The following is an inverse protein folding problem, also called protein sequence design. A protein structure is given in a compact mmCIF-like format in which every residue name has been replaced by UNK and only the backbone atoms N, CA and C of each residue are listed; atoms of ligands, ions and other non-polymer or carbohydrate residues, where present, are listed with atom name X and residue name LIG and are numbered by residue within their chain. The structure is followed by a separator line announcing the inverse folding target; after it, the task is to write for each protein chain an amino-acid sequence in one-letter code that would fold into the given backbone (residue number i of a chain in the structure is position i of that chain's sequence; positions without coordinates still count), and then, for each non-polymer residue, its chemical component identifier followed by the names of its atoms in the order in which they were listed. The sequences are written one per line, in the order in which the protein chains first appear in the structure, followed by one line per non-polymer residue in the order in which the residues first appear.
data_IF_356437659765
#
_entry.id   IF_356437659765
#
_cell.length_a   1.000
_cell.length_b   1.000
_cell.length_c   1.000
_cell.angle_alpha   90.00
_cell.angle_beta   90.00
_cell.angle_gamma   90.00
#
_symmetry.space_group_name_H-M   'P 1'
#
loop_
_entity.id
_entity.type
_entity.pdbx_description
1 polymer ?
2 non-polymer ?
3 non-polymer ?
4 water ?
#
# COMPACT_ATOMS: atom_id res chain seq x y z
N UNK A 1 -15.22 -23.30 2.29
CA UNK A 1 -15.41 -24.43 1.33
C UNK A 1 -14.43 -24.34 0.16
N UNK A 2 -14.28 -23.14 -0.39
CA UNK A 2 -13.38 -22.90 -1.51
C UNK A 2 -12.73 -21.51 -1.48
N UNK A 3 -11.47 -21.46 -1.06
CA UNK A 3 -10.72 -20.20 -1.00
C UNK A 3 -9.56 -20.24 -2.00
N UNK A 4 -9.86 -20.66 -3.23
CA UNK A 4 -8.84 -20.77 -4.27
C UNK A 4 -8.82 -19.50 -5.10
N UNK A 5 -7.67 -18.81 -5.16
CA UNK A 5 -7.62 -17.58 -5.95
C UNK A 5 -7.50 -17.84 -7.44
N UNK A 6 -8.01 -16.90 -8.21
CA UNK A 6 -7.94 -16.95 -9.66
C UNK A 6 -7.48 -15.55 -10.05
N UNK A 7 -6.86 -15.41 -11.24
CA UNK A 7 -6.41 -14.08 -11.69
C UNK A 7 -7.47 -12.96 -11.56
N UNK A 8 -8.74 -13.32 -11.51
CA UNK A 8 -9.80 -12.31 -11.38
C UNK A 8 -9.72 -11.57 -10.04
N UNK A 9 -9.13 -12.20 -9.03
CA UNK A 9 -9.00 -11.56 -7.72
C UNK A 9 -7.97 -10.42 -7.71
N UNK A 10 -7.21 -10.31 -8.79
CA UNK A 10 -6.22 -9.24 -8.92
C UNK A 10 -5.11 -9.26 -7.85
N UNK A 11 -4.67 -10.45 -7.44
CA UNK A 11 -3.58 -10.56 -6.47
C UNK A 11 -2.24 -10.45 -7.18
N UNK A 12 -1.37 -9.57 -6.68
CA UNK A 12 -0.06 -9.41 -7.29
C UNK A 12 1.03 -9.49 -6.25
N UNK A 13 2.24 -9.77 -6.70
CA UNK A 13 3.39 -9.88 -5.83
C UNK A 13 4.60 -9.20 -6.46
N UNK A 14 5.42 -8.57 -5.64
CA UNK A 14 6.63 -8.00 -6.17
C UNK A 14 7.66 -9.11 -6.34
N UNK A 15 8.53 -8.97 -7.34
CA UNK A 15 9.58 -9.98 -7.56
C UNK A 15 10.45 -10.11 -6.31
N UNK A 16 10.64 -9.00 -5.62
CA UNK A 16 11.50 -8.94 -4.43
C UNK A 16 10.88 -9.58 -3.18
N UNK A 17 9.61 -9.97 -3.25
CA UNK A 17 8.93 -10.56 -2.09
C UNK A 17 9.30 -12.04 -1.95
N UNK A 18 8.76 -12.86 -2.85
CA UNK A 18 9.07 -14.28 -2.85
C UNK A 18 10.56 -14.47 -3.19
N UNK A 19 11.20 -13.46 -3.80
CA UNK A 19 12.61 -13.57 -4.13
C UNK A 19 13.58 -13.11 -3.05
N UNK A 20 13.07 -12.73 -1.87
CA UNK A 20 13.94 -12.28 -0.79
C UNK A 20 14.81 -13.44 -0.31
N UNK A 21 16.13 -13.25 -0.38
CA UNK A 21 17.09 -14.29 0.00
C UNK A 21 17.25 -14.55 1.49
N UNK A 22 16.71 -13.67 2.31
CA UNK A 22 16.80 -13.86 3.75
C UNK A 22 17.92 -13.14 4.47
N UNK A 23 18.63 -12.28 3.75
CA UNK A 23 19.70 -11.51 4.37
C UNK A 23 19.06 -10.41 5.23
N UNK A 24 19.42 -10.35 6.51
CA UNK A 24 18.87 -9.32 7.39
C UNK A 24 20.08 -8.62 8.04
N UNK A 25 19.87 -7.60 8.88
CA UNK A 25 21.06 -6.92 9.39
C UNK A 25 22.05 -7.77 10.22
N UNK A 26 21.61 -8.93 10.68
CA UNK A 26 22.48 -9.79 11.49
C UNK A 26 22.79 -11.15 10.88
N UNK A 27 22.47 -11.35 9.61
CA UNK A 27 22.73 -12.65 9.04
C UNK A 27 22.82 -12.70 7.53
N UNK A 28 23.46 -13.75 7.05
CA UNK A 28 23.63 -13.96 5.62
C UNK A 28 22.37 -14.58 5.04
N UNK A 29 22.30 -14.62 3.71
CA UNK A 29 21.14 -15.19 3.04
C UNK A 29 20.98 -16.68 3.35
N UNK A 30 19.72 -17.11 3.47
CA UNK A 30 19.41 -18.51 3.75
C UNK A 30 18.82 -19.20 2.52
N UNK A 31 18.60 -18.44 1.44
CA UNK A 31 18.04 -19.00 0.21
C UNK A 31 18.82 -18.47 -1.00
N UNK A 32 18.89 -19.27 -2.06
CA UNK A 32 19.56 -18.83 -3.28
C UNK A 32 18.66 -17.88 -4.06
N UNK A 33 19.25 -17.10 -4.96
CA UNK A 33 18.48 -16.15 -5.74
C UNK A 33 17.53 -16.86 -6.69
N UNK A 34 16.36 -16.26 -6.89
CA UNK A 34 15.36 -16.80 -7.81
C UNK A 34 15.47 -16.05 -9.11
N UNK A 35 15.33 -16.76 -10.21
CA UNK A 35 15.34 -16.13 -11.50
C UNK A 35 13.93 -15.59 -11.68
N UNK A 36 13.77 -14.30 -12.04
CA UNK A 36 12.43 -13.71 -12.18
C UNK A 36 11.47 -14.57 -13.02
N UNK A 37 12.00 -15.28 -14.01
CA UNK A 37 11.18 -16.14 -14.85
C UNK A 37 10.55 -17.28 -14.03
N UNK A 38 11.29 -17.83 -13.07
CA UNK A 38 10.76 -18.91 -12.22
C UNK A 38 9.66 -18.37 -11.34
N UNK A 39 9.88 -17.16 -10.81
CA UNK A 39 8.90 -16.54 -9.94
C UNK A 39 7.58 -16.32 -10.64
N UNK A 40 7.64 -15.86 -11.89
CA UNK A 40 6.43 -15.62 -12.65
C UNK A 40 5.67 -16.91 -12.85
N UNK A 41 6.39 -17.97 -13.22
CA UNK A 41 5.77 -19.25 -13.44
C UNK A 41 5.16 -19.82 -12.16
N UNK A 42 5.90 -19.75 -11.05
CA UNK A 42 5.41 -20.28 -9.77
C UNK A 42 4.20 -19.50 -9.26
N UNK A 43 4.23 -18.18 -9.41
CA UNK A 43 3.13 -17.32 -8.97
C UNK A 43 1.89 -17.55 -9.83
N UNK A 44 2.09 -17.78 -11.12
CA UNK A 44 0.96 -18.06 -12.01
C UNK A 44 0.29 -19.36 -11.60
N UNK A 45 1.09 -20.35 -11.21
CA UNK A 45 0.55 -21.64 -10.75
C UNK A 45 -0.32 -21.47 -9.50
N UNK A 46 0.03 -20.51 -8.65
CA UNK A 46 -0.69 -20.28 -7.40
C UNK A 46 -1.99 -19.49 -7.56
N UNK A 47 -2.21 -18.92 -8.74
CA UNK A 47 -3.44 -18.17 -8.97
C UNK A 47 -3.26 -16.66 -8.97
N UNK A 48 -2.01 -16.20 -8.95
CA UNK A 48 -1.71 -14.78 -8.98
C UNK A 48 -2.14 -14.13 -10.31
N UNK A 49 -2.42 -12.84 -10.26
CA UNK A 49 -2.83 -12.06 -11.43
C UNK A 49 -1.62 -11.40 -12.11
N UNK A 50 -0.62 -11.03 -11.32
CA UNK A 50 0.54 -10.39 -11.91
C UNK A 50 1.67 -10.17 -10.95
N UNK A 51 2.71 -9.50 -11.43
CA UNK A 51 3.88 -9.21 -10.62
C UNK A 51 4.27 -7.74 -10.79
N UNK A 52 5.14 -7.29 -9.90
CA UNK A 52 5.65 -5.93 -9.94
C UNK A 52 7.17 -6.01 -9.78
N UNK A 53 7.87 -4.92 -10.06
CA UNK A 53 9.33 -4.96 -9.94
C UNK A 53 9.97 -3.60 -9.74
N UNK A 54 11.19 -3.64 -9.22
CA UNK A 54 12.02 -2.45 -9.14
C UNK A 54 12.90 -2.65 -10.36
N UNK A 55 13.40 -1.58 -10.94
CA UNK A 55 14.30 -1.73 -12.07
C UNK A 55 15.41 -2.73 -11.76
N UNK A 56 16.07 -2.56 -10.62
CA UNK A 56 17.17 -3.43 -10.22
C UNK A 56 16.81 -4.88 -9.91
N UNK A 57 15.52 -5.21 -9.82
CA UNK A 57 15.14 -6.62 -9.59
C UNK A 57 15.17 -7.35 -10.91
N UNK A 58 14.83 -6.62 -11.97
CA UNK A 58 14.73 -7.20 -13.31
C UNK A 58 16.01 -7.13 -14.11
N UNK A 59 16.70 -5.99 -14.01
CA UNK A 59 17.94 -5.79 -14.73
C UNK A 59 19.06 -5.50 -13.72
N UNK A 60 20.02 -6.42 -13.55
CA UNK A 60 21.08 -6.17 -12.56
C UNK A 60 21.73 -4.81 -12.77
N UNK A 61 21.98 -4.11 -11.66
CA UNK A 61 22.59 -2.79 -11.71
C UNK A 61 23.90 -2.83 -12.48
N UNK A 62 24.06 -1.86 -13.38
CA UNK A 62 25.27 -1.77 -14.17
C UNK A 62 25.21 -2.50 -15.50
N UNK A 63 24.07 -3.14 -15.78
CA UNK A 63 23.91 -3.88 -17.03
C UNK A 63 24.01 -3.02 -18.29
N UNK A 64 24.63 -3.59 -19.33
CA UNK A 64 24.78 -2.91 -20.60
C UNK A 64 23.42 -2.86 -21.30
N UNK A 65 23.27 -1.96 -22.27
CA UNK A 65 22.02 -1.85 -23.01
C UNK A 65 21.65 -3.16 -23.71
N UNK A 66 22.64 -4.01 -23.94
CA UNK A 66 22.39 -5.30 -24.59
C UNK A 66 21.94 -6.36 -23.59
N UNK A 67 22.58 -6.40 -22.42
CA UNK A 67 22.20 -7.37 -21.39
C UNK A 67 20.80 -6.99 -20.90
N UNK A 68 20.53 -5.69 -20.91
CA UNK A 68 19.24 -5.14 -20.48
C UNK A 68 18.14 -5.68 -21.40
N UNK A 69 18.41 -5.67 -22.70
CA UNK A 69 17.47 -6.16 -23.71
C UNK A 69 17.14 -7.65 -23.51
N UNK A 70 18.17 -8.44 -23.21
CA UNK A 70 18.01 -9.87 -23.02
C UNK A 70 17.15 -10.17 -21.78
N UNK A 71 17.39 -9.43 -20.71
CA UNK A 71 16.63 -9.62 -19.47
C UNK A 71 15.17 -9.30 -19.65
N UNK A 72 14.88 -8.21 -20.37
CA UNK A 72 13.51 -7.82 -20.63
C UNK A 72 12.82 -8.86 -21.51
N UNK A 73 13.50 -9.30 -22.56
CA UNK A 73 12.92 -10.29 -23.46
C UNK A 73 12.54 -11.60 -22.76
N UNK A 74 13.41 -12.10 -21.89
CA UNK A 74 13.13 -13.34 -21.16
C UNK A 74 11.91 -13.17 -20.27
N UNK A 75 11.83 -12.01 -19.64
CA UNK A 75 10.73 -11.68 -18.73
C UNK A 75 9.43 -11.58 -19.52
N UNK A 76 9.48 -10.88 -20.64
CA UNK A 76 8.34 -10.71 -21.51
C UNK A 76 7.80 -12.07 -21.97
N UNK A 77 8.71 -13.00 -22.28
CA UNK A 77 8.31 -14.33 -22.73
C UNK A 77 7.59 -15.10 -21.62
N UNK A 78 8.01 -14.92 -20.37
CA UNK A 78 7.38 -15.58 -19.23
C UNK A 78 5.98 -15.01 -19.01
N UNK A 79 5.84 -13.71 -19.20
CA UNK A 79 4.54 -13.06 -19.06
C UNK A 79 3.59 -13.60 -20.14
N UNK A 80 4.09 -13.70 -21.37
CA UNK A 80 3.28 -14.20 -22.47
C UNK A 80 2.89 -15.67 -22.26
N UNK A 81 3.81 -16.48 -21.75
CA UNK A 81 3.54 -17.90 -21.52
C UNK A 81 2.55 -18.18 -20.40
N UNK A 82 2.44 -17.25 -19.46
CA UNK A 82 1.56 -17.43 -18.30
C UNK A 82 0.31 -16.57 -18.28
N UNK A 83 0.29 -15.47 -19.03
CA UNK A 83 -0.84 -14.58 -19.00
C UNK A 83 -0.76 -13.60 -17.83
N UNK A 84 0.38 -13.57 -17.15
CA UNK A 84 0.58 -12.67 -16.01
C UNK A 84 0.73 -11.22 -16.49
N UNK A 85 0.23 -10.29 -15.71
CA UNK A 85 0.30 -8.87 -16.02
C UNK A 85 1.31 -8.17 -15.11
N UNK A 86 1.66 -6.93 -15.48
CA UNK A 86 2.58 -6.10 -14.71
C UNK A 86 1.88 -4.77 -14.46
N UNK A 87 1.04 -4.69 -13.42
CA UNK A 87 0.27 -3.46 -13.18
C UNK A 87 1.02 -2.31 -12.53
N UNK A 88 2.17 -2.60 -11.93
CA UNK A 88 2.93 -1.58 -11.23
C UNK A 88 4.42 -1.84 -11.32
N UNK A 89 5.19 -0.76 -11.32
CA UNK A 89 6.65 -0.82 -11.36
C UNK A 89 7.16 0.32 -10.50
N UNK A 90 8.41 0.21 -10.08
CA UNK A 90 9.01 1.20 -9.20
C UNK A 90 10.52 1.24 -9.43
N UNK A 91 11.20 2.20 -8.79
CA UNK A 91 12.63 2.35 -8.94
C UNK A 91 13.33 1.99 -7.64
N UNK A 92 14.51 1.39 -7.76
CA UNK A 92 15.29 1.11 -6.57
C UNK A 92 16.22 2.32 -6.35
N UNK A 93 15.87 3.18 -5.39
CA UNK A 93 16.69 4.34 -5.07
C UNK A 93 17.16 4.21 -3.63
N UNK A 94 17.47 2.97 -3.23
CA UNK A 94 17.88 2.73 -1.85
C UNK A 94 19.03 1.74 -1.61
N UNK A 95 19.25 0.80 -2.51
CA UNK A 95 20.27 -0.21 -2.28
C UNK A 95 21.71 0.24 -2.49
N UNK A 96 21.97 0.86 -3.64
CA UNK A 96 23.32 1.28 -3.98
C UNK A 96 23.86 2.34 -3.05
N UNK A 97 25.11 2.19 -2.59
CA UNK A 97 25.72 3.16 -1.67
C UNK A 97 25.57 4.62 -2.06
N UNK A 98 25.44 4.91 -3.36
CA UNK A 98 25.30 6.28 -3.81
C UNK A 98 24.05 6.94 -3.23
N UNK A 99 23.04 6.14 -2.92
CA UNK A 99 21.80 6.67 -2.35
C UNK A 99 21.80 6.64 -0.83
N UNK A 100 22.98 6.57 -0.22
CA UNK A 100 23.04 6.53 1.24
C UNK A 100 22.38 7.70 1.97
N UNK A 101 22.28 8.85 1.32
CA UNK A 101 21.62 10.01 1.93
C UNK A 101 20.34 10.36 1.18
N UNK A 102 19.86 9.41 0.38
CA UNK A 102 18.64 9.63 -0.37
C UNK A 102 18.84 9.68 -1.87
N UNK A 103 17.73 9.84 -2.57
CA UNK A 103 17.75 9.93 -4.01
C UNK A 103 17.29 11.32 -4.40
N UNK A 104 15.99 11.55 -4.34
CA UNK A 104 15.41 12.85 -4.66
C UNK A 104 15.79 13.96 -3.69
N UNK A 105 16.10 13.61 -2.45
CA UNK A 105 16.47 14.62 -1.45
C UNK A 105 17.89 14.48 -0.91
N UNK A 106 18.76 13.80 -1.66
CA UNK A 106 20.15 13.70 -1.24
C UNK A 106 20.72 15.11 -1.15
N UNK A 107 21.63 15.37 -0.21
CA UNK A 107 22.21 16.70 -0.12
C UNK A 107 23.03 17.02 -1.37
N UNK A 108 23.65 16.00 -1.95
CA UNK A 108 24.47 16.16 -3.16
C UNK A 108 23.58 16.32 -4.38
N UNK A 109 23.74 17.45 -5.08
CA UNK A 109 22.93 17.74 -6.26
C UNK A 109 23.12 16.75 -7.39
N UNK A 110 24.35 16.32 -7.64
CA UNK A 110 24.60 15.37 -8.72
C UNK A 110 23.88 14.05 -8.47
N UNK A 111 23.72 13.66 -7.21
CA UNK A 111 23.02 12.43 -6.88
C UNK A 111 21.53 12.57 -7.18
N UNK A 112 20.97 13.74 -6.86
CA UNK A 112 19.54 13.99 -7.12
C UNK A 112 19.25 13.89 -8.61
N UNK A 113 20.11 14.49 -9.44
CA UNK A 113 19.92 14.44 -10.89
C UNK A 113 20.03 12.99 -11.39
N UNK A 114 20.97 12.24 -10.84
CA UNK A 114 21.14 10.83 -11.20
C UNK A 114 19.88 10.03 -10.82
N UNK A 115 19.34 10.31 -9.64
CA UNK A 115 18.14 9.65 -9.16
C UNK A 115 16.98 9.85 -10.14
N UNK A 116 16.83 11.08 -10.62
CA UNK A 116 15.77 11.37 -11.58
C UNK A 116 15.98 10.64 -12.91
N UNK A 117 17.21 10.61 -13.41
CA UNK A 117 17.48 9.93 -14.68
C UNK A 117 17.21 8.43 -14.56
N UNK A 118 17.59 7.85 -13.42
CA UNK A 118 17.40 6.42 -13.20
C UNK A 118 15.91 6.11 -13.17
N UNK A 119 15.13 7.01 -12.58
CA UNK A 119 13.69 6.82 -12.50
C UNK A 119 13.03 6.93 -13.87
N UNK A 120 13.38 7.97 -14.61
CA UNK A 120 12.79 8.21 -15.93
C UNK A 120 13.02 7.02 -16.86
N UNK A 121 14.23 6.48 -16.82
CA UNK A 121 14.57 5.33 -17.63
C UNK A 121 13.62 4.17 -17.34
N UNK A 122 13.33 3.91 -16.06
CA UNK A 122 12.44 2.82 -15.71
C UNK A 122 10.97 3.11 -15.98
N UNK A 123 10.59 4.39 -16.02
CA UNK A 123 9.22 4.74 -16.35
C UNK A 123 8.94 4.29 -17.79
N UNK A 124 9.88 4.56 -18.70
CA UNK A 124 9.71 4.14 -20.09
C UNK A 124 9.49 2.63 -20.16
N UNK A 125 10.28 1.87 -19.41
CA UNK A 125 10.16 0.41 -19.40
C UNK A 125 8.80 -0.01 -18.82
N UNK A 126 8.39 0.65 -17.75
CA UNK A 126 7.12 0.35 -17.11
C UNK A 126 5.96 0.47 -18.11
N UNK A 127 5.95 1.57 -18.85
CA UNK A 127 4.90 1.80 -19.84
C UNK A 127 4.92 0.71 -20.91
N UNK A 128 6.12 0.33 -21.33
CA UNK A 128 6.31 -0.72 -22.32
C UNK A 128 5.66 -2.02 -21.86
N UNK A 129 5.86 -2.36 -20.58
CA UNK A 129 5.29 -3.58 -20.02
C UNK A 129 3.81 -3.47 -19.63
N UNK A 130 3.23 -2.27 -19.79
CA UNK A 130 1.82 -2.09 -19.50
C UNK A 130 1.42 -1.64 -18.09
N UNK A 131 2.39 -1.21 -17.28
CA UNK A 131 2.06 -0.76 -15.92
C UNK A 131 1.19 0.49 -15.91
N UNK A 132 0.19 0.51 -15.04
CA UNK A 132 -0.73 1.66 -14.95
C UNK A 132 -0.32 2.58 -13.80
N UNK A 133 0.45 2.03 -12.87
CA UNK A 133 0.88 2.79 -11.70
C UNK A 133 2.38 2.70 -11.49
N UNK A 134 3.00 3.82 -11.15
CA UNK A 134 4.43 3.86 -10.88
C UNK A 134 4.60 4.32 -9.42
N UNK A 135 5.10 3.42 -8.58
CA UNK A 135 5.27 3.69 -7.16
C UNK A 135 6.62 4.29 -6.83
N UNK A 136 6.63 5.17 -5.83
CA UNK A 136 7.83 5.79 -5.35
C UNK A 136 7.91 5.64 -3.84
N UNK A 137 8.88 4.89 -3.37
CA UNK A 137 9.09 4.71 -1.93
C UNK A 137 10.44 5.35 -1.60
N UNK A 138 10.40 6.54 -1.00
CA UNK A 138 11.64 7.23 -0.66
C UNK A 138 12.23 6.69 0.61
N UNK A 139 12.72 5.45 0.55
CA UNK A 139 13.29 4.81 1.73
C UNK A 139 14.51 5.48 2.33
N UNK A 140 15.32 6.13 1.50
CA UNK A 140 16.53 6.79 2.00
C UNK A 140 16.35 8.28 2.23
N UNK A 141 15.14 8.80 2.00
CA UNK A 141 14.89 10.23 2.17
C UNK A 141 14.60 10.50 3.63
N UNK A 142 15.53 11.15 4.31
CA UNK A 142 15.37 11.42 5.72
C UNK A 142 16.69 11.65 6.44
N UNK A 143 16.75 11.27 7.70
CA UNK A 143 17.96 11.50 8.49
C UNK A 143 17.99 10.74 9.79
N UNK A 144 19.19 10.68 10.39
CA UNK A 144 19.36 10.06 11.70
C UNK A 144 19.61 11.19 12.71
N UNK A 145 19.95 12.39 12.21
CA UNK A 145 20.26 13.52 13.08
C UNK A 145 19.63 14.81 12.56
N UNK A 146 19.35 15.71 13.49
CA UNK A 146 18.66 16.95 13.15
C UNK A 146 19.28 17.96 12.20
N UNK A 147 20.58 18.14 12.27
CA UNK A 147 21.21 19.14 11.42
C UNK A 147 21.53 18.66 10.01
N UNK A 148 21.48 17.35 9.81
CA UNK A 148 21.83 16.75 8.53
C UNK A 148 20.88 17.10 7.40
N UNK A 149 19.64 17.43 7.72
CA UNK A 149 18.65 17.69 6.70
C UNK A 149 17.72 18.84 7.08
N UNK A 150 17.67 19.86 6.22
CA UNK A 150 16.75 20.97 6.44
C UNK A 150 15.51 20.46 5.73
N UNK A 151 14.47 20.16 6.49
CA UNK A 151 13.27 19.57 5.92
C UNK A 151 12.51 20.43 4.93
N UNK A 152 12.49 21.73 5.14
CA UNK A 152 11.82 22.60 4.19
C UNK A 152 12.54 22.53 2.83
N UNK A 153 13.88 22.59 2.82
CA UNK A 153 14.61 22.50 1.56
C UNK A 153 14.39 21.12 0.96
N UNK A 154 14.41 20.09 1.81
CA UNK A 154 14.20 18.73 1.35
C UNK A 154 12.84 18.58 0.66
N UNK A 155 11.81 19.20 1.23
CA UNK A 155 10.48 19.10 0.62
C UNK A 155 10.46 19.85 -0.71
N UNK A 156 11.24 20.94 -0.82
CA UNK A 156 11.32 21.67 -2.08
C UNK A 156 11.92 20.76 -3.14
N UNK A 157 12.96 20.02 -2.77
CA UNK A 157 13.61 19.10 -3.70
C UNK A 157 12.71 17.92 -4.06
N UNK A 158 11.96 17.44 -3.09
CA UNK A 158 11.03 16.33 -3.31
C UNK A 158 9.93 16.77 -4.28
N UNK A 159 9.41 17.99 -4.08
CA UNK A 159 8.38 18.53 -4.97
C UNK A 159 8.94 18.71 -6.38
N UNK A 160 10.16 19.26 -6.45
CA UNK A 160 10.82 19.50 -7.72
C UNK A 160 10.95 18.19 -8.51
N UNK A 161 11.37 17.13 -7.84
CA UNK A 161 11.53 15.83 -8.48
C UNK A 161 10.21 15.30 -9.02
N UNK A 162 9.17 15.30 -8.19
CA UNK A 162 7.88 14.80 -8.62
C UNK A 162 7.24 15.65 -9.71
N UNK A 163 7.46 16.96 -9.69
CA UNK A 163 6.91 17.83 -10.72
C UNK A 163 7.57 17.51 -12.07
N UNK A 164 8.89 17.28 -12.05
CA UNK A 164 9.62 16.94 -13.27
C UNK A 164 9.13 15.61 -13.85
N UNK A 165 8.88 14.63 -12.98
CA UNK A 165 8.39 13.35 -13.43
C UNK A 165 7.00 13.52 -14.05
N UNK A 166 6.23 14.44 -13.49
CA UNK A 166 4.90 14.71 -14.02
C UNK A 166 5.00 15.38 -15.39
N UNK A 167 5.94 16.29 -15.53
CA UNK A 167 6.16 16.98 -16.80
C UNK A 167 6.61 15.97 -17.86
N UNK A 168 7.43 15.00 -17.45
CA UNK A 168 7.93 13.99 -18.38
C UNK A 168 6.80 13.12 -18.90
N UNK A 169 6.04 12.56 -17.97
CA UNK A 169 4.92 11.68 -18.30
C UNK A 169 3.93 12.36 -19.24
N UNK A 170 3.58 13.61 -18.95
CA UNK A 170 2.63 14.33 -19.79
C UNK A 170 3.22 14.73 -21.15
N UNK A 171 4.51 15.01 -21.22
CA UNK A 171 5.12 15.37 -22.50
C UNK A 171 5.26 14.14 -23.42
N UNK A 172 5.34 12.95 -22.83
CA UNK A 172 5.46 11.72 -23.60
C UNK A 172 4.08 11.15 -23.91
N UNK A 173 3.06 11.71 -23.29
CA UNK A 173 1.70 11.24 -23.51
C UNK A 173 1.44 9.87 -22.91
N UNK A 174 2.08 9.57 -21.79
CA UNK A 174 1.90 8.27 -21.14
C UNK A 174 0.62 8.20 -20.30
N UNK A 175 0.06 7.00 -20.21
CA UNK A 175 -1.14 6.72 -19.42
C UNK A 175 -0.68 6.03 -18.15
N UNK A 176 0.01 6.76 -17.29
CA UNK A 176 0.51 6.20 -16.05
C UNK A 176 0.39 7.23 -14.94
N UNK A 177 0.07 6.77 -13.73
CA UNK A 177 -0.08 7.65 -12.59
C UNK A 177 0.94 7.26 -11.52
N UNK A 178 1.26 8.19 -10.64
CA UNK A 178 2.25 7.94 -9.60
C UNK A 178 1.59 7.68 -8.26
N UNK A 179 2.25 6.87 -7.43
CA UNK A 179 1.74 6.59 -6.09
C UNK A 179 2.91 6.64 -5.12
N UNK A 180 2.78 7.50 -4.12
CA UNK A 180 3.81 7.67 -3.12
C UNK A 180 3.54 6.71 -1.98
N UNK A 181 4.57 5.98 -1.60
CA UNK A 181 4.47 5.01 -0.51
C UNK A 181 5.12 5.56 0.76
N UNK A 182 4.33 5.90 1.78
CA UNK A 182 4.93 6.41 3.02
C UNK A 182 5.47 5.31 3.93
N UNK A 183 6.37 5.70 4.83
CA UNK A 183 6.94 4.78 5.82
C UNK A 183 7.54 5.70 6.85
N UNK A 184 7.32 5.43 8.15
CA UNK A 184 7.83 6.37 9.15
C UNK A 184 9.32 6.33 9.44
N UNK A 185 9.91 5.14 9.36
CA UNK A 185 11.33 4.99 9.64
C UNK A 185 11.79 3.64 9.08
N UNK A 186 13.11 3.45 9.07
CA UNK A 186 13.77 2.24 8.60
C UNK A 186 13.79 2.12 7.07
N UNK A 187 14.94 2.43 6.43
CA UNK A 187 16.28 2.35 7.02
C UNK A 187 16.80 3.64 7.66
N UNK A 188 16.19 4.79 7.36
CA UNK A 188 16.62 6.04 7.97
C UNK A 188 15.99 6.16 9.37
N UNK A 189 16.60 6.95 10.24
CA UNK A 189 16.06 7.16 11.58
C UNK A 189 14.63 7.70 11.54
N UNK A 190 14.40 8.62 10.60
CA UNK A 190 13.09 9.20 10.34
C UNK A 190 13.05 9.43 8.85
N UNK A 191 11.95 9.02 8.22
CA UNK A 191 11.78 9.15 6.78
C UNK A 191 10.80 10.29 6.48
N UNK A 192 11.06 11.06 5.42
CA UNK A 192 10.17 12.17 5.04
C UNK A 192 8.85 11.61 4.52
N UNK A 193 7.75 12.32 4.77
CA UNK A 193 6.40 11.88 4.39
C UNK A 193 6.18 10.53 5.09
N UNK A 194 6.25 10.53 6.44
CA UNK A 194 6.16 9.31 7.26
C UNK A 194 4.86 8.51 7.29
N UNK A 195 3.74 9.12 6.96
CA UNK A 195 2.46 8.42 6.99
C UNK A 195 1.61 8.80 5.79
N UNK A 196 0.51 8.08 5.62
CA UNK A 196 -0.43 8.39 4.55
C UNK A 196 -0.88 9.87 4.61
N UNK A 197 -1.08 10.42 5.80
CA UNK A 197 -1.51 11.79 5.93
C UNK A 197 -0.50 12.77 5.35
N UNK A 198 0.76 12.59 5.71
CA UNK A 198 1.82 13.47 5.23
C UNK A 198 1.95 13.41 3.72
N UNK A 199 1.83 12.21 3.17
CA UNK A 199 1.91 12.01 1.72
C UNK A 199 0.75 12.70 1.00
N UNK A 200 -0.47 12.54 1.52
CA UNK A 200 -1.64 13.19 0.91
C UNK A 200 -1.51 14.71 0.92
N UNK A 201 -1.01 15.26 2.02
CA UNK A 201 -0.85 16.70 2.14
C UNK A 201 0.17 17.24 1.17
N UNK A 202 1.28 16.51 1.01
CA UNK A 202 2.35 16.89 0.11
C UNK A 202 1.84 16.93 -1.35
N UNK A 203 1.05 15.94 -1.72
CA UNK A 203 0.51 15.85 -3.08
C UNK A 203 -0.27 17.08 -3.49
N UNK A 204 -0.96 17.70 -2.54
CA UNK A 204 -1.77 18.89 -2.83
C UNK A 204 -0.92 20.11 -3.17
N UNK A 205 0.40 20.00 -3.00
CA UNK A 205 1.30 21.10 -3.32
C UNK A 205 2.07 20.88 -4.62
N UNK A 206 1.77 19.79 -5.32
CA UNK A 206 2.42 19.49 -6.59
C UNK A 206 1.73 20.25 -7.72
N UNK A 207 2.43 20.44 -8.84
CA UNK A 207 1.85 21.19 -9.96
C UNK A 207 0.64 20.53 -10.60
N UNK A 208 0.68 19.21 -10.75
CA UNK A 208 -0.41 18.44 -11.35
C UNK A 208 -0.86 17.39 -10.34
N UNK A 209 -1.59 17.80 -9.28
CA UNK A 209 -2.00 16.86 -8.23
C UNK A 209 -2.78 15.65 -8.69
N UNK A 210 -3.52 15.80 -9.78
CA UNK A 210 -4.36 14.73 -10.31
C UNK A 210 -3.57 13.49 -10.71
N UNK A 211 -2.28 13.66 -10.95
CA UNK A 211 -1.42 12.55 -11.37
C UNK A 211 -0.84 11.74 -10.21
N UNK A 212 -1.04 12.21 -8.98
CA UNK A 212 -0.43 11.52 -7.84
C UNK A 212 -1.42 11.00 -6.82
N UNK A 213 -1.12 9.80 -6.33
CA UNK A 213 -1.93 9.18 -5.31
C UNK A 213 -0.99 8.58 -4.28
N UNK A 214 -1.53 7.73 -3.44
CA UNK A 214 -0.73 7.13 -2.40
C UNK A 214 -0.78 5.61 -2.52
N UNK A 215 0.28 4.95 -2.04
CA UNK A 215 0.39 3.50 -2.02
C UNK A 215 0.71 3.12 -0.57
N UNK A 216 -0.30 3.08 0.29
CA UNK A 216 -0.08 2.74 1.70
C UNK A 216 0.24 1.27 1.90
N UNK A 217 1.00 0.97 2.96
CA UNK A 217 1.33 -0.42 3.29
C UNK A 217 0.87 -0.68 4.71
N UNK A 218 0.12 -1.77 4.93
CA UNK A 218 -0.38 -2.02 6.27
C UNK A 218 0.67 -1.95 7.37
N UNK A 219 1.80 -2.63 7.19
CA UNK A 219 2.85 -2.60 8.20
C UNK A 219 3.46 -1.24 8.47
N UNK A 220 3.55 -0.39 7.45
CA UNK A 220 4.15 0.94 7.63
C UNK A 220 3.34 1.84 8.56
N UNK A 221 2.03 1.91 8.37
CA UNK A 221 1.22 2.76 9.24
C UNK A 221 1.22 2.18 10.64
N UNK A 222 1.28 0.85 10.73
CA UNK A 222 1.29 0.19 12.03
C UNK A 222 2.58 0.41 12.82
N UNK A 223 3.65 0.78 12.12
CA UNK A 223 4.93 1.08 12.77
C UNK A 223 4.86 2.42 13.50
N UNK A 224 3.80 3.17 13.23
CA UNK A 224 3.56 4.44 13.89
C UNK A 224 2.38 4.25 14.85
N UNK A 225 1.94 3.00 14.98
CA UNK A 225 0.82 2.68 15.87
C UNK A 225 -0.51 3.22 15.39
N UNK A 226 -0.59 3.55 14.10
CA UNK A 226 -1.81 4.12 13.53
C UNK A 226 -2.77 3.02 13.09
N UNK A 227 -4.05 3.40 12.93
CA UNK A 227 -5.10 2.50 12.52
C UNK A 227 -5.08 2.50 11.00
N UNK A 228 -4.68 1.38 10.42
CA UNK A 228 -4.57 1.28 8.96
C UNK A 228 -5.89 1.51 8.25
N UNK A 229 -6.94 0.75 8.61
CA UNK A 229 -8.22 0.99 7.93
C UNK A 229 -8.64 2.47 7.96
N UNK A 230 -8.42 3.17 9.07
CA UNK A 230 -8.78 4.59 9.13
C UNK A 230 -7.98 5.40 8.11
N UNK A 231 -6.69 5.08 7.98
CA UNK A 231 -5.84 5.79 7.04
C UNK A 231 -6.29 5.54 5.62
N UNK A 232 -6.68 4.31 5.32
CA UNK A 232 -7.16 3.95 4.00
C UNK A 232 -8.48 4.68 3.72
N UNK A 233 -9.33 4.80 4.72
CA UNK A 233 -10.60 5.51 4.56
C UNK A 233 -10.32 6.96 4.17
N UNK A 234 -9.32 7.59 4.77
CA UNK A 234 -9.02 8.98 4.43
C UNK A 234 -8.49 9.10 3.00
N UNK A 235 -7.67 8.13 2.58
CA UNK A 235 -7.13 8.12 1.23
C UNK A 235 -8.28 7.97 0.21
N UNK A 236 -9.21 7.07 0.49
CA UNK A 236 -10.37 6.88 -0.40
C UNK A 236 -11.26 8.12 -0.44
N UNK A 237 -11.42 8.74 0.72
CA UNK A 237 -12.23 9.94 0.85
C UNK A 237 -11.67 11.03 -0.05
N UNK A 238 -10.36 11.08 -0.17
CA UNK A 238 -9.71 12.09 -1.01
C UNK A 238 -9.57 11.63 -2.45
N UNK A 239 -10.01 10.40 -2.75
CA UNK A 239 -9.93 9.86 -4.10
C UNK A 239 -8.49 9.61 -4.52
N UNK A 240 -7.63 9.27 -3.55
CA UNK A 240 -6.20 9.05 -3.81
C UNK A 240 -5.65 7.64 -3.59
N UNK A 241 -6.52 6.64 -3.39
CA UNK A 241 -6.00 5.27 -3.21
C UNK A 241 -5.76 4.63 -4.57
N UNK A 242 -4.57 4.84 -5.11
CA UNK A 242 -4.22 4.32 -6.43
C UNK A 242 -3.71 2.88 -6.39
N UNK A 243 -3.15 2.48 -5.25
CA UNK A 243 -2.58 1.14 -5.13
C UNK A 243 -2.48 0.85 -3.63
N UNK A 244 -2.18 -0.40 -3.26
CA UNK A 244 -2.06 -0.76 -1.85
C UNK A 244 -1.11 -1.93 -1.65
N UNK A 245 -0.32 -1.88 -0.58
CA UNK A 245 0.63 -2.94 -0.24
C UNK A 245 0.10 -3.68 0.97
N UNK A 246 -0.16 -4.98 0.81
CA UNK A 246 -0.70 -5.78 1.88
C UNK A 246 0.35 -6.69 2.52
N UNK A 247 0.36 -6.69 3.86
CA UNK A 247 1.27 -7.54 4.64
C UNK A 247 0.81 -7.55 6.10
N UNK A 248 1.66 -8.07 6.98
CA UNK A 248 1.34 -8.17 8.40
C UNK A 248 2.46 -7.60 9.25
N UNK A 249 2.09 -7.04 10.40
CA UNK A 249 3.05 -6.42 11.29
C UNK A 249 2.57 -6.57 12.73
N UNK A 250 3.49 -6.90 13.62
CA UNK A 250 3.16 -7.06 15.03
C UNK A 250 3.57 -5.83 15.84
N UNK A 251 2.78 -4.78 15.71
CA UNK A 251 3.04 -3.58 16.48
C UNK A 251 4.18 -2.69 16.06
N UNK A 252 4.62 -1.88 17.03
CA UNK A 252 5.68 -0.92 16.80
C UNK A 252 7.06 -1.52 17.04
N UNK A 253 7.74 -1.78 15.94
CA UNK A 253 9.09 -2.34 15.95
C UNK A 253 9.55 -2.32 14.50
N UNK A 254 10.64 -3.02 14.20
CA UNK A 254 11.16 -3.08 12.84
C UNK A 254 10.06 -3.57 11.89
N UNK A 255 10.21 -3.23 10.60
CA UNK A 255 9.25 -3.61 9.56
C UNK A 255 9.38 -5.12 9.32
N UNK A 256 8.41 -5.90 9.77
CA UNK A 256 8.47 -7.36 9.66
C UNK A 256 8.10 -7.94 8.30
N UNK A 257 7.17 -7.31 7.61
CA UNK A 257 6.71 -7.78 6.31
C UNK A 257 6.20 -9.21 6.37
N UNK A 258 5.36 -9.49 7.37
CA UNK A 258 4.77 -10.82 7.50
C UNK A 258 3.73 -11.01 6.40
N UNK A 259 3.34 -12.25 6.16
CA UNK A 259 2.34 -12.50 5.14
C UNK A 259 1.02 -11.86 5.58
N UNK A 260 0.20 -11.47 4.62
CA UNK A 260 -1.08 -10.82 4.93
C UNK A 260 -1.97 -11.75 5.76
N UNK A 261 -2.57 -11.21 6.82
CA UNK A 261 -3.42 -12.01 7.69
C UNK A 261 -2.70 -12.16 9.01
N UNK A 262 -1.38 -12.27 8.95
CA UNK A 262 -0.57 -12.37 10.15
C UNK A 262 -0.48 -10.96 10.72
N UNK A 263 0.01 -10.85 11.95
CA UNK A 263 0.08 -9.55 12.58
C UNK A 263 -1.26 -9.24 13.23
N UNK A 264 -1.80 -8.06 12.94
CA UNK A 264 -3.07 -7.62 13.50
C UNK A 264 -4.23 -8.18 12.65
N UNK A 265 -4.77 -9.31 13.08
CA UNK A 265 -5.85 -9.99 12.34
C UNK A 265 -7.14 -9.18 12.24
N UNK A 266 -7.54 -8.54 13.33
CA UNK A 266 -8.76 -7.75 13.29
C UNK A 266 -8.63 -6.56 12.35
N UNK A 267 -7.47 -5.93 12.32
CA UNK A 267 -7.28 -4.82 11.41
C UNK A 267 -7.34 -5.31 9.97
N UNK A 268 -6.90 -6.54 9.74
CA UNK A 268 -6.95 -7.11 8.39
C UNK A 268 -8.40 -7.28 7.96
N UNK A 269 -9.24 -7.74 8.89
CA UNK A 269 -10.67 -7.91 8.64
C UNK A 269 -11.32 -6.58 8.29
N UNK A 270 -11.06 -5.56 9.10
CA UNK A 270 -11.64 -4.25 8.84
C UNK A 270 -11.13 -3.62 7.54
N UNK A 271 -9.89 -3.94 7.17
CA UNK A 271 -9.32 -3.43 5.93
C UNK A 271 -10.07 -4.02 4.74
N UNK A 272 -10.21 -5.35 4.74
CA UNK A 272 -10.90 -6.03 3.66
C UNK A 272 -12.35 -5.56 3.55
N UNK A 273 -13.02 -5.42 4.68
CA UNK A 273 -14.40 -4.95 4.70
C UNK A 273 -14.50 -3.59 3.99
N UNK A 274 -13.55 -2.71 4.30
CA UNK A 274 -13.52 -1.38 3.69
C UNK A 274 -13.21 -1.41 2.20
N UNK A 275 -12.18 -2.15 1.78
CA UNK A 275 -11.79 -2.21 0.38
C UNK A 275 -12.92 -2.75 -0.49
N UNK A 276 -13.56 -3.81 -0.01
CA UNK A 276 -14.66 -4.43 -0.75
C UNK A 276 -15.92 -3.55 -0.75
N UNK A 277 -16.18 -2.88 0.37
CA UNK A 277 -17.35 -2.01 0.47
C UNK A 277 -17.21 -0.75 -0.39
N UNK A 278 -15.99 -0.22 -0.47
CA UNK A 278 -15.73 0.99 -1.25
C UNK A 278 -15.56 0.70 -2.74
N UNK A 279 -15.48 -0.57 -3.10
CA UNK A 279 -15.31 -0.92 -4.50
C UNK A 279 -13.93 -0.65 -5.07
N UNK A 280 -12.90 -0.76 -4.23
CA UNK A 280 -11.54 -0.55 -4.69
C UNK A 280 -11.30 -1.59 -5.79
N UNK A 281 -10.88 -1.14 -6.96
CA UNK A 281 -10.70 -2.04 -8.08
C UNK A 281 -9.25 -2.23 -8.51
N UNK A 282 -8.33 -1.63 -7.76
CA UNK A 282 -6.93 -1.76 -8.11
C UNK A 282 -6.39 -3.11 -7.68
N UNK A 283 -5.09 -3.36 -7.90
CA UNK A 283 -4.51 -4.65 -7.49
C UNK A 283 -4.41 -4.82 -5.98
N UNK A 284 -4.44 -6.07 -5.55
CA UNK A 284 -4.28 -6.44 -4.16
C UNK A 284 -2.84 -6.95 -4.13
N UNK A 285 -1.92 -6.02 -3.91
CA UNK A 285 -0.49 -6.32 -3.99
C UNK A 285 0.10 -6.69 -2.64
N UNK A 286 0.85 -7.78 -2.63
CA UNK A 286 1.48 -8.26 -1.42
C UNK A 286 2.95 -7.88 -1.39
N UNK A 287 3.31 -7.08 -0.39
CA UNK A 287 4.70 -6.66 -0.23
C UNK A 287 5.09 -7.30 1.09
N UNK A 288 5.55 -8.53 1.00
CA UNK A 288 5.92 -9.28 2.20
C UNK A 288 7.20 -10.02 1.99
N UNK A 289 7.69 -10.63 3.07
CA UNK A 289 8.92 -11.38 3.01
C UNK A 289 8.75 -12.73 3.70
N UNK A 290 8.92 -13.83 2.95
CA UNK A 290 8.79 -15.12 3.65
C UNK A 290 9.97 -15.24 4.63
N UNK A 291 9.68 -15.51 5.92
CA UNK A 291 10.76 -15.48 6.93
C UNK A 291 11.97 -16.30 6.52
N UNK A 292 13.16 -15.85 6.93
CA UNK A 292 14.39 -16.54 6.57
C UNK A 292 14.54 -17.97 7.09
N UNK A 293 13.64 -18.38 7.98
CA UNK A 293 13.62 -19.74 8.51
C UNK A 293 13.13 -20.75 7.45
N UNK A 294 12.48 -20.25 6.41
CA UNK A 294 11.89 -21.10 5.39
C UNK A 294 12.76 -21.47 4.19
N UNK A 295 12.50 -22.65 3.63
CA UNK A 295 13.15 -23.07 2.41
C UNK A 295 12.18 -22.66 1.29
N UNK A 296 12.44 -23.04 0.05
CA UNK A 296 11.56 -22.63 -1.03
C UNK A 296 10.12 -23.12 -0.94
N UNK A 297 9.91 -24.29 -0.35
CA UNK A 297 8.54 -24.79 -0.21
C UNK A 297 7.81 -23.87 0.79
N UNK A 298 8.54 -23.37 1.77
CA UNK A 298 7.95 -22.46 2.74
C UNK A 298 7.63 -21.10 2.12
N UNK A 299 8.41 -20.65 1.15
CA UNK A 299 8.09 -19.36 0.53
C UNK A 299 6.79 -19.44 -0.28
N UNK A 300 6.60 -20.52 -1.03
CA UNK A 300 5.38 -20.65 -1.82
C UNK A 300 4.15 -20.84 -0.91
N UNK A 301 4.36 -21.52 0.21
CA UNK A 301 3.29 -21.72 1.17
C UNK A 301 2.91 -20.35 1.77
N UNK A 302 3.92 -19.54 2.05
CA UNK A 302 3.67 -18.20 2.61
C UNK A 302 2.93 -17.31 1.61
N UNK A 303 3.33 -17.34 0.34
CA UNK A 303 2.67 -16.55 -0.69
C UNK A 303 1.22 -17.01 -0.86
N UNK A 304 1.00 -18.31 -0.84
CA UNK A 304 -0.35 -18.84 -1.00
C UNK A 304 -1.20 -18.38 0.18
N UNK A 305 -0.59 -18.30 1.36
CA UNK A 305 -1.28 -17.88 2.55
C UNK A 305 -1.78 -16.45 2.47
N UNK A 306 -1.05 -15.60 1.77
CA UNK A 306 -1.44 -14.21 1.60
C UNK A 306 -2.81 -14.13 0.94
N UNK A 307 -2.95 -14.87 -0.16
CA UNK A 307 -4.18 -14.85 -0.93
C UNK A 307 -5.32 -15.54 -0.20
N UNK A 308 -5.02 -16.66 0.44
CA UNK A 308 -6.02 -17.40 1.18
C UNK A 308 -6.64 -16.54 2.28
N UNK A 309 -5.80 -15.87 3.05
CA UNK A 309 -6.29 -15.04 4.13
C UNK A 309 -7.16 -13.91 3.64
N UNK A 310 -6.79 -13.31 2.51
CA UNK A 310 -7.62 -12.24 1.96
C UNK A 310 -8.99 -12.79 1.60
N UNK A 311 -9.02 -13.95 0.96
CA UNK A 311 -10.29 -14.56 0.56
C UNK A 311 -11.15 -14.97 1.74
N UNK A 312 -10.54 -15.47 2.81
CA UNK A 312 -11.33 -15.86 3.98
C UNK A 312 -11.95 -14.60 4.59
N UNK A 313 -11.14 -13.58 4.79
CA UNK A 313 -11.62 -12.33 5.36
C UNK A 313 -12.71 -11.68 4.49
N UNK A 314 -12.56 -11.79 3.17
CA UNK A 314 -13.55 -11.23 2.26
C UNK A 314 -14.92 -11.88 2.49
N UNK A 315 -14.91 -13.21 2.62
CA UNK A 315 -16.14 -13.95 2.87
C UNK A 315 -16.77 -13.54 4.19
N UNK A 316 -15.95 -13.44 5.25
CA UNK A 316 -16.44 -13.09 6.58
C UNK A 316 -16.96 -11.66 6.65
N UNK A 317 -16.29 -10.74 5.95
CA UNK A 317 -16.73 -9.35 5.94
C UNK A 317 -18.07 -9.24 5.20
N UNK A 318 -18.21 -10.02 4.13
CA UNK A 318 -19.43 -10.02 3.35
C UNK A 318 -20.59 -10.57 4.18
N UNK A 319 -20.34 -11.65 4.92
CA UNK A 319 -21.37 -12.26 5.76
C UNK A 319 -21.80 -11.30 6.86
N UNK A 320 -20.83 -10.58 7.40
CA UNK A 320 -21.10 -9.58 8.43
C UNK A 320 -22.08 -8.50 7.92
N UNK A 321 -21.75 -7.89 6.79
CA UNK A 321 -22.58 -6.83 6.21
C UNK A 321 -23.97 -7.30 5.75
N UNK A 322 -24.08 -8.54 5.30
CA UNK A 322 -25.35 -9.07 4.80
C UNK A 322 -26.27 -9.59 5.91
N UNK A 323 -25.72 -9.77 7.11
CA UNK A 323 -26.49 -10.29 8.24
C UNK A 323 -27.56 -9.31 8.73
N UNK A 324 -28.85 -9.69 8.64
CA UNK A 324 -29.91 -8.79 9.10
C UNK A 324 -29.72 -8.32 10.54
N UNK A 325 -29.17 -9.21 11.38
CA UNK A 325 -28.94 -8.87 12.79
C UNK A 325 -27.91 -7.76 12.91
N UNK A 326 -26.94 -7.77 12.00
CA UNK A 326 -25.91 -6.75 11.98
C UNK A 326 -26.47 -5.44 11.43
N UNK A 327 -27.28 -5.51 10.37
CA UNK A 327 -27.88 -4.31 9.81
C UNK A 327 -28.74 -3.63 10.88
N UNK A 328 -29.41 -4.44 11.69
CA UNK A 328 -30.23 -3.94 12.80
C UNK A 328 -29.35 -3.28 13.86
N UNK A 329 -28.20 -3.88 14.15
CA UNK A 329 -27.27 -3.34 15.14
C UNK A 329 -26.64 -2.04 14.66
N UNK A 330 -26.41 -1.94 13.34
CA UNK A 330 -25.82 -0.73 12.79
C UNK A 330 -26.79 0.44 12.98
N UNK A 331 -28.09 0.17 12.85
CA UNK A 331 -29.09 1.21 13.06
C UNK A 331 -29.19 1.54 14.55
N UNK A 332 -29.05 0.53 15.40
CA UNK A 332 -29.13 0.75 16.84
C UNK A 332 -27.98 1.65 17.30
N UNK A 333 -26.86 1.58 16.58
CA UNK A 333 -25.67 2.38 16.90
C UNK A 333 -25.63 3.68 16.12
N UNK A 334 -26.70 3.95 15.39
CA UNK A 334 -26.87 5.16 14.59
C UNK A 334 -25.86 5.40 13.47
N UNK A 335 -25.38 4.34 12.84
CA UNK A 335 -24.47 4.53 11.70
C UNK A 335 -25.25 5.18 10.56
N UNK A 336 -26.56 4.97 10.53
CA UNK A 336 -27.40 5.56 9.50
C UNK A 336 -27.44 7.08 9.67
N UNK A 337 -27.47 7.54 10.92
CA UNK A 337 -27.49 8.98 11.20
C UNK A 337 -26.14 9.63 10.90
N UNK A 338 -25.07 8.89 11.07
CA UNK A 338 -23.74 9.41 10.78
C UNK A 338 -23.65 9.80 9.30
N UNK A 339 -24.36 9.06 8.43
CA UNK A 339 -24.34 9.31 6.99
C UNK A 339 -25.27 10.46 6.55
N UNK A 340 -26.11 10.95 7.44
CA UNK A 340 -27.01 12.05 7.10
C UNK A 340 -26.35 13.40 7.42
N UNK A 341 -26.52 14.40 6.55
CA UNK A 341 -25.90 15.71 6.80
C UNK A 341 -26.31 16.29 8.15
N UNK A 342 -25.37 16.98 8.80
CA UNK A 342 -25.63 17.61 10.09
C UNK A 342 -26.55 18.80 9.92
N UNK A 343 -26.34 19.57 8.85
CA UNK A 343 -27.16 20.76 8.63
C UNK A 343 -27.39 21.09 7.17
N UNK A 344 -28.14 20.23 6.47
CA UNK A 344 -28.46 20.47 5.08
C UNK A 344 -29.40 21.67 5.00
N UNK A 345 -29.98 22.04 6.14
CA UNK A 345 -30.89 23.17 6.22
C UNK A 345 -30.15 24.50 6.17
N UNK A 346 -28.83 24.47 6.37
CA UNK A 346 -28.05 25.68 6.28
C UNK A 346 -27.66 26.30 7.60
N UNK A 347 -26.70 27.22 7.53
CA UNK A 347 -26.20 27.90 8.71
C UNK A 347 -27.29 28.70 9.44
N UNK A 348 -27.98 29.61 8.75
CA UNK A 348 -29.00 30.41 9.40
C UNK A 348 -30.07 29.56 10.10
N UNK A 349 -30.57 28.54 9.42
CA UNK A 349 -31.57 27.66 9.99
C UNK A 349 -31.06 27.00 11.29
N UNK A 350 -29.78 26.62 11.29
CA UNK A 350 -29.17 26.00 12.46
C UNK A 350 -29.10 26.97 13.63
N UNK A 351 -28.73 28.22 13.33
CA UNK A 351 -28.63 29.27 14.34
C UNK A 351 -30.00 29.57 14.95
N UNK A 352 -31.04 29.49 14.14
CA UNK A 352 -32.39 29.76 14.64
C UNK A 352 -33.08 28.54 15.24
N UNK A 353 -32.48 27.36 15.08
CA UNK A 353 -33.05 26.12 15.60
C UNK A 353 -32.85 26.01 17.12
N UNK A 354 -33.91 26.29 17.87
CA UNK A 354 -33.84 26.21 19.33
C UNK A 354 -33.66 24.78 19.83
N UNK A 355 -34.05 23.80 19.01
CA UNK A 355 -33.91 22.41 19.40
C UNK A 355 -32.46 21.96 19.37
N UNK A 356 -31.61 22.78 18.75
CA UNK A 356 -30.18 22.48 18.65
C UNK A 356 -29.37 23.00 19.83
N UNK A 357 -29.92 23.93 20.61
CA UNK A 357 -29.16 24.47 21.72
C UNK A 357 -29.99 24.90 22.92
N UNK A 358 -30.80 25.94 22.74
CA UNK A 358 -31.62 26.47 23.82
C UNK A 358 -32.51 25.41 24.48
N UNK A 359 -33.14 24.59 23.67
CA UNK A 359 -34.06 23.57 24.16
C UNK A 359 -33.54 22.14 23.96
N UNK A 360 -32.24 21.99 23.76
CA UNK A 360 -31.66 20.66 23.59
C UNK A 360 -31.51 20.01 24.96
N UNK A 361 -32.05 18.80 25.11
CA UNK A 361 -31.96 18.06 26.36
C UNK A 361 -30.66 17.27 26.35
N UNK A 362 -29.59 17.88 26.86
CA UNK A 362 -28.28 17.22 26.87
C UNK A 362 -28.21 15.95 27.71
N UNK A 363 -28.95 15.92 28.82
CA UNK A 363 -28.93 14.77 29.70
C UNK A 363 -29.58 13.54 29.08
N UNK A 364 -30.66 13.77 28.36
CA UNK A 364 -31.37 12.69 27.70
C UNK A 364 -30.48 12.10 26.62
N UNK A 365 -29.85 12.96 25.83
CA UNK A 365 -28.98 12.51 24.77
C UNK A 365 -27.76 11.76 25.33
N UNK A 366 -27.18 12.30 26.40
CA UNK A 366 -26.02 11.71 27.05
C UNK A 366 -26.31 10.31 27.61
N UNK A 367 -27.57 10.05 27.99
CA UNK A 367 -27.94 8.77 28.57
C UNK A 367 -28.11 7.66 27.53
N UNK A 368 -28.17 8.02 26.25
CA UNK A 368 -28.33 7.03 25.20
C UNK A 368 -27.05 6.23 25.03
N UNK A 369 -27.15 4.92 25.16
CA UNK A 369 -25.98 4.07 24.94
C UNK A 369 -25.72 3.93 23.45
N UNK A 370 -24.46 3.77 23.05
CA UNK A 370 -24.12 3.64 21.64
C UNK A 370 -24.27 2.22 21.11
N UNK A 371 -24.35 1.26 22.01
CA UNK A 371 -24.48 -0.16 21.64
C UNK A 371 -23.31 -0.65 20.78
N UNK A 372 -22.13 -0.07 20.99
CA UNK A 372 -20.96 -0.45 20.20
C UNK A 372 -20.38 -1.82 20.54
N UNK A 373 -20.46 -2.22 21.80
CA UNK A 373 -19.92 -3.50 22.21
C UNK A 373 -20.69 -4.67 21.61
N UNK A 374 -22.02 -4.57 21.54
CA UNK A 374 -22.79 -5.63 20.93
C UNK A 374 -22.43 -5.74 19.45
N UNK A 375 -22.36 -4.60 18.77
CA UNK A 375 -22.00 -4.57 17.37
C UNK A 375 -20.63 -5.21 17.16
N UNK A 376 -19.67 -4.85 18.00
CA UNK A 376 -18.33 -5.41 17.85
C UNK A 376 -18.26 -6.92 18.11
N UNK A 377 -19.11 -7.42 19.00
CA UNK A 377 -19.10 -8.85 19.28
C UNK A 377 -19.70 -9.59 18.09
N UNK A 378 -20.66 -8.97 17.41
CA UNK A 378 -21.23 -9.59 16.22
C UNK A 378 -20.13 -9.68 15.16
N UNK A 379 -19.30 -8.63 15.08
CA UNK A 379 -18.20 -8.60 14.12
C UNK A 379 -17.20 -9.70 14.45
N UNK A 380 -16.93 -9.88 15.75
CA UNK A 380 -16.03 -10.92 16.23
C UNK A 380 -16.59 -12.30 15.88
N UNK A 381 -17.88 -12.50 16.17
CA UNK A 381 -18.53 -13.79 15.88
C UNK A 381 -18.44 -14.11 14.39
N UNK A 382 -18.62 -13.10 13.56
CA UNK A 382 -18.53 -13.30 12.11
C UNK A 382 -17.12 -13.65 11.66
N UNK A 383 -16.14 -12.94 12.18
CA UNK A 383 -14.75 -13.20 11.83
C UNK A 383 -14.34 -14.63 12.18
N UNK A 384 -14.73 -15.10 13.37
CA UNK A 384 -14.38 -16.44 13.81
C UNK A 384 -15.32 -17.53 13.31
N UNK A 385 -16.36 -17.17 12.55
CA UNK A 385 -17.29 -18.18 12.07
C UNK A 385 -18.02 -18.84 13.22
N UNK A 386 -18.39 -18.05 14.22
CA UNK A 386 -19.09 -18.58 15.39
C UNK A 386 -20.49 -17.98 15.61
N UNK A 387 -21.20 -17.69 14.52
CA UNK A 387 -22.54 -17.12 14.65
C UNK A 387 -23.63 -18.14 15.02
N UNK A 388 -24.25 -17.95 16.18
CA UNK A 388 -25.30 -18.84 16.64
C UNK A 388 -26.70 -18.34 16.30
#
# INVERSE_FOLDING_TARGET
MNYQPTPEDRFTFGLWTVGWQGRDPFGDATRRALDPVESVRRLAELGAHGVTFHDDDLIPFGSSDSEREEHVKRFRQALDDTGMKVPMATTNLFTHPVFKDGGFTANDRDVRRYALRKTIRNIDLAVELGAETYVAWGGREGAESGGAKDVRDALDRMKEAFDLLGEYVTSQGYDIRFAIEPKPNEPRGDILLPTVGHALAFIERLERPELYGVNPEVGHEQMAGLNFPHGIAQALWAGKLFHIDLNGQNGIKYDQDLRFGAGDLRAAFWLVDLLESAGYSGPRHFDFKPPRTEDFDGVWASAAGCMRNYLILKERAAAFRADPEVQEALRASRLDELARPTAADGLQALLDDRSAFEEFDVDAAAARGMAFERLDQLAMDHLLGARG
#
